data_IF_438172323592
#
_entry.id   IF_438172323592
#
_cell.length_a   1.000
_cell.length_b   1.000
_cell.length_c   1.000
_cell.angle_alpha   90.00
_cell.angle_beta   90.00
_cell.angle_gamma   90.00
#
_symmetry.space_group_name_H-M   'P 1'
#
loop_
_entity.id
_entity.type
_entity.pdbx_description
1 polymer ?
#
# COMPACT_ATOMS: atom_id res chain seq x y z
N UNK A 1 -28.05 12.95 -13.57
CA UNK A 1 -28.17 12.99 -12.19
C UNK A 1 -28.05 11.70 -11.91
N UNK A 2 -28.48 10.82 -11.99
CA UNK A 2 -28.94 9.24 -11.64
C UNK A 2 -27.59 8.43 -12.02
N UNK A 3 -26.76 8.88 -13.15
CA UNK A 3 -25.57 8.23 -13.80
C UNK A 3 -24.14 8.63 -13.18
N UNK A 4 -24.37 10.22 -12.65
CA UNK A 4 -24.10 10.62 -11.26
C UNK A 4 -23.57 10.42 -9.85
N UNK A 5 -24.69 10.23 -9.71
CA UNK A 5 -25.29 9.36 -8.13
C UNK A 5 -24.27 7.67 -8.66
N UNK A 6 -24.49 7.07 -9.14
CA UNK A 6 -24.02 6.16 -9.35
C UNK A 6 -22.64 5.89 -8.97
N UNK A 7 -21.98 6.43 -9.87
CA UNK A 7 -20.47 6.53 -9.89
C UNK A 7 -20.11 7.02 -8.68
N UNK A 8 -20.67 8.15 -7.92
CA UNK A 8 -20.45 8.35 -6.40
C UNK A 8 -20.76 7.54 -6.00
N UNK A 9 -21.18 6.42 -5.53
CA UNK A 9 -22.05 5.40 -5.33
C UNK A 9 -20.82 4.07 -5.14
N UNK A 10 -20.45 3.73 -6.26
CA UNK A 10 -19.45 3.26 -6.44
C UNK A 10 -18.03 3.83 -5.62
N UNK A 11 -17.47 5.02 -5.79
CA UNK A 11 -17.19 5.51 -5.42
C UNK A 11 -17.00 5.36 -3.47
N UNK A 12 -17.65 6.05 -3.16
CA UNK A 12 -18.19 5.37 -1.51
C UNK A 12 -18.32 4.14 -1.09
N UNK A 13 -18.44 3.49 -1.74
CA UNK A 13 -17.78 1.77 -1.28
C UNK A 13 -17.12 1.34 -0.97
N UNK A 14 -16.43 1.51 -2.19
CA UNK A 14 -14.15 1.03 -2.37
C UNK A 14 -14.27 1.71 -1.41
N UNK A 15 -14.45 3.34 -0.60
CA UNK A 15 -13.59 3.69 -0.03
C UNK A 15 -13.86 3.25 1.54
N UNK A 16 -15.44 2.95 1.82
CA UNK A 16 -15.78 2.43 3.18
C UNK A 16 -15.08 0.82 3.67
N UNK A 17 -14.35 0.30 2.15
CA UNK A 17 -13.35 -0.93 2.09
C UNK A 17 -12.51 -0.79 2.84
N UNK A 18 -11.62 0.42 2.69
CA UNK A 18 -10.57 0.74 2.81
C UNK A 18 -9.87 0.91 4.48
N UNK A 19 -10.42 0.98 5.67
CA UNK A 19 -10.50 1.21 6.68
C UNK A 19 -10.84 -0.53 7.23
N UNK A 20 -11.29 -1.05 6.78
CA UNK A 20 -11.63 -2.11 7.81
C UNK A 20 -10.29 -3.10 6.90
N UNK A 21 -10.28 -3.03 5.80
CA UNK A 21 -9.27 -3.84 4.85
C UNK A 21 -7.88 -3.63 5.97
N UNK A 22 -7.49 -2.44 6.33
CA UNK A 22 -6.05 -1.98 7.19
C UNK A 22 -6.55 -1.99 8.19
N UNK A 23 -7.44 -2.57 8.89
CA UNK A 23 -7.65 -2.66 10.48
C UNK A 23 -7.68 -4.62 10.44
N UNK A 24 -7.90 -4.94 9.36
CA UNK A 24 -7.31 -6.33 9.41
C UNK A 24 -6.54 -6.73 9.23
N UNK A 25 -5.82 -6.38 8.12
CA UNK A 25 -4.29 -6.60 8.27
C UNK A 25 -3.10 -5.78 9.12
N UNK A 26 -3.42 -5.14 9.83
CA UNK A 26 -2.65 -4.56 11.36
C UNK A 26 -3.26 -5.40 12.08
N UNK A 27 -4.05 -5.73 12.27
CA UNK A 27 -4.97 -6.99 13.56
C UNK A 27 -3.93 -8.30 13.35
N UNK A 28 -3.65 -8.73 11.95
CA UNK A 28 -3.47 -10.07 11.52
C UNK A 28 -1.86 -10.12 11.85
N UNK A 29 -1.69 -9.29 11.74
CA UNK A 29 0.31 -8.59 11.76
C UNK A 29 0.62 -8.77 13.04
N UNK A 30 -0.26 -7.86 13.69
CA UNK A 30 0.14 -7.83 15.11
C UNK A 30 -0.58 -9.30 16.00
N UNK A 31 -1.19 -9.95 15.25
CA UNK A 31 -1.85 -11.35 16.11
C UNK A 31 -0.45 -12.61 15.41
N UNK A 32 0.32 -12.21 14.52
CA UNK A 32 1.50 -13.07 13.78
C UNK A 32 2.82 -12.69 14.70
N UNK A 33 3.07 -11.19 14.87
CA UNK A 33 4.41 -10.91 16.24
C UNK A 33 4.03 -11.18 17.10
N UNK A 34 2.95 -11.08 18.36
CA UNK A 34 2.89 -11.90 19.05
C UNK A 34 2.98 -13.46 19.39
N UNK A 35 2.24 -13.98 18.35
CA UNK A 35 2.57 -15.38 17.66
C UNK A 35 4.17 -16.11 17.78
N UNK A 36 4.78 -15.17 17.49
CA UNK A 36 6.17 -15.69 17.06
C UNK A 36 6.96 -15.39 18.27
N UNK A 37 6.57 -14.37 19.01
CA UNK A 37 7.37 -14.18 20.38
C UNK A 37 6.94 -15.45 21.22
N UNK A 38 5.24 -15.55 21.35
CA UNK A 38 5.04 -16.68 22.18
C UNK A 38 6.27 -17.88 21.72
N UNK A 39 6.31 -18.35 20.22
CA UNK A 39 6.82 -19.06 19.92
C UNK A 39 8.11 -19.69 20.06
N UNK A 40 9.05 -18.10 20.48
CA UNK A 40 10.58 -17.76 20.90
C UNK A 40 10.72 -17.89 22.31
N UNK A 41 9.72 -17.37 23.13
CA UNK A 41 9.92 -17.85 24.52
C UNK A 41 9.38 -19.62 25.08
N UNK A 42 8.76 -20.06 23.93
CA UNK A 42 8.49 -21.50 24.10
C UNK A 42 9.61 -22.25 23.40
N UNK A 43 10.51 -21.62 22.79
CA UNK A 43 11.57 -22.69 21.94
C UNK A 43 11.30 -23.24 21.20
N UNK A 44 9.76 -23.37 20.26
CA UNK A 44 9.57 -23.78 19.37
C UNK A 44 9.69 -24.01 18.31
N UNK A 45 10.55 -25.22 16.89
CA UNK A 45 10.63 -24.98 16.03
C UNK A 45 10.09 -24.24 15.36
N UNK A 46 9.04 -24.24 15.14
CA UNK A 46 8.55 -22.89 14.37
C UNK A 46 8.20 -21.68 14.02
N UNK A 47 9.37 -21.59 15.20
CA UNK A 47 9.49 -19.96 15.79
C UNK A 47 10.07 -19.29 14.49
N UNK A 48 11.36 -19.69 13.81
CA UNK A 48 11.63 -19.18 11.86
C UNK A 48 11.22 -19.35 11.25
N UNK A 49 10.23 -19.94 10.98
CA UNK A 49 9.33 -19.84 10.08
C UNK A 49 7.97 -18.92 10.01
N UNK A 50 8.01 -18.78 11.62
CA UNK A 50 6.88 -18.39 11.66
C UNK A 50 7.41 -16.76 11.65
N UNK A 51 7.76 -16.49 12.73
CA UNK A 51 8.56 -15.22 12.48
C UNK A 51 8.76 -14.20 11.51
N UNK A 52 9.19 -15.29 10.43
CA UNK A 52 9.90 -14.85 8.97
C UNK A 52 8.47 -14.69 8.18
N UNK A 53 7.34 -15.27 8.06
CA UNK A 53 5.73 -14.82 8.15
C UNK A 53 4.89 -13.63 8.33
N UNK A 54 5.47 -13.15 9.43
CA UNK A 54 5.14 -12.32 10.58
C UNK A 54 5.84 -10.90 10.47
N UNK A 55 7.58 -10.89 10.03
CA UNK A 55 7.95 -10.04 9.53
C UNK A 55 7.40 -9.32 8.16
N UNK A 56 7.07 -10.47 7.36
CA UNK A 56 6.63 -9.98 5.85
C UNK A 56 5.77 -9.32 5.92
N UNK A 57 4.23 -10.06 6.81
CA UNK A 57 3.17 -9.54 7.00
C UNK A 57 3.29 -8.30 7.16
N UNK A 58 3.83 -7.78 8.44
CA UNK A 58 3.76 -6.33 9.33
C UNK A 58 4.55 -5.27 8.68
N UNK A 59 5.30 -5.70 8.10
CA UNK A 59 6.71 -4.65 6.91
C UNK A 59 5.51 -4.33 5.57
N UNK A 60 4.74 -5.22 5.25
CA UNK A 60 3.96 -5.27 3.95
C UNK A 60 2.41 -4.35 4.52
N UNK A 61 2.33 -4.72 5.77
CA UNK A 61 1.06 -3.77 6.38
C UNK A 61 1.63 -1.92 6.28
N UNK A 62 3.10 -1.25 6.50
CA UNK A 62 3.48 -0.49 7.05
C UNK A 62 3.45 0.00 5.70
N UNK A 63 4.09 -0.83 4.86
CA UNK A 63 4.32 -0.20 3.35
C UNK A 63 3.31 -0.16 2.38
N UNK A 64 1.88 -0.83 2.57
CA UNK A 64 0.68 -0.11 2.23
C UNK A 64 -0.12 1.07 3.13
N UNK A 65 0.84 1.35 3.76
CA UNK A 65 0.01 2.83 4.75
C UNK A 65 0.63 3.94 3.69
N UNK A 66 1.72 3.42 2.80
CA UNK A 66 2.67 4.93 2.01
C UNK A 66 1.72 5.01 0.71
N UNK A 67 1.06 3.89 0.51
CA UNK A 67 0.37 3.91 -0.65
C UNK A 67 -0.54 4.41 -0.79
N UNK A 68 -1.62 4.06 0.65
CA UNK A 68 -2.76 4.68 0.65
C UNK A 68 -2.66 6.40 0.65
N UNK A 69 -1.84 6.77 1.17
CA UNK A 69 -1.85 8.38 1.88
C UNK A 69 -0.89 9.11 0.24
N UNK A 70 -0.37 8.13 -0.37
CA UNK A 70 0.12 8.42 -1.48
C UNK A 70 -0.78 8.84 -2.28
N UNK A 71 -1.69 7.61 -2.78
CA UNK A 71 -2.64 8.30 -3.42
C UNK A 71 -3.61 8.93 -3.63
N UNK A 72 -4.16 8.77 -1.78
CA UNK A 72 -5.16 9.98 -1.22
C UNK A 72 -4.80 11.33 -1.49
N UNK A 73 -3.71 11.97 -0.95
CA UNK A 73 -2.92 12.89 -1.37
C UNK A 73 -2.92 13.54 -2.81
N UNK A 74 -2.47 12.38 -3.58
CA UNK A 74 -2.85 13.11 -5.19
C UNK A 74 -4.19 12.71 -5.41
N UNK A 75 -5.34 12.39 -5.38
CA UNK A 75 -6.60 12.46 -5.37
C UNK A 75 -7.53 13.65 -5.30
N UNK A 76 -6.99 13.93 -4.03
CA UNK A 76 -7.30 15.20 -3.07
C UNK A 76 -6.73 16.29 -4.16
N UNK A 77 -5.96 16.29 -4.58
CA UNK A 77 -5.07 17.33 -5.09
C UNK A 77 -5.48 17.76 -6.05
N UNK A 78 -5.69 17.42 -7.29
CA UNK A 78 -6.38 16.78 -8.67
C UNK A 78 -7.72 17.53 -8.34
N UNK A 79 -8.23 16.95 -7.30
CA UNK A 79 -9.89 17.17 -7.39
C UNK A 79 -10.27 18.52 -7.14
N UNK A 80 -9.16 19.06 -6.21
CA UNK A 80 -9.28 20.45 -5.75
C UNK A 80 -8.58 21.38 -6.44
N UNK A 81 -7.72 20.75 -7.08
CA UNK A 81 -7.51 21.88 -8.13
C UNK A 81 -8.24 22.25 -9.09
N UNK A 82 -9.09 20.89 -9.82
CA UNK A 82 -9.92 20.84 -10.77
C UNK A 82 -11.43 21.64 -10.82
N UNK A 83 -12.01 21.50 -9.59
CA UNK A 83 -13.21 21.86 -8.75
C UNK A 83 -12.90 23.12 -8.14
N UNK A 84 -11.48 23.84 -8.03
CA UNK A 84 -11.49 25.26 -6.84
C UNK A 84 -11.88 24.85 -5.66
N UNK A 85 -11.65 23.67 -5.24
CA UNK A 85 -12.46 23.02 -4.04
C UNK A 85 -11.53 24.40 -2.69
N UNK A 86 -11.68 23.97 -1.68
CA UNK A 86 -10.99 24.42 -0.63
C UNK A 86 -9.42 23.71 -0.57
N UNK A 87 -8.79 24.44 -0.35
CA UNK A 87 -6.95 24.08 -0.65
C UNK A 87 -6.82 23.22 1.18
N UNK A 88 -7.67 23.50 2.19
CA UNK A 88 -7.36 22.79 3.39
C UNK A 88 -7.16 21.28 3.32
N UNK A 89 -8.02 20.82 2.61
CA UNK A 89 -8.27 19.20 2.43
C UNK A 89 -6.97 18.80 1.65
N UNK A 90 -6.05 19.40 0.71
CA UNK A 90 -4.40 18.92 0.62
C UNK A 90 -3.79 19.31 1.85
N UNK A 91 -3.76 20.32 2.60
CA UNK A 91 -3.16 20.72 3.65
C UNK A 91 -3.59 19.17 5.06
N UNK A 92 -4.48 18.36 5.08
CA UNK A 92 -5.22 17.98 5.86
C UNK A 92 -4.33 16.32 5.68
N UNK A 93 -4.21 16.18 4.20
CA UNK A 93 -4.15 14.87 4.05
C UNK A 93 -2.71 14.82 3.29
N UNK A 94 -1.96 15.89 3.68
CA UNK A 94 -0.67 16.06 3.57
C UNK A 94 0.04 15.92 4.63
N UNK A 95 -0.70 16.37 5.99
CA UNK A 95 -0.26 15.81 7.68
C UNK A 95 -0.30 14.50 7.66
N UNK A 96 -1.42 13.46 7.92
CA UNK A 96 -1.35 12.32 7.58
C UNK A 96 0.40 11.44 7.56
N UNK A 97 0.81 11.93 6.38
CA UNK A 97 1.73 11.66 5.69
C UNK A 97 3.13 12.02 6.93
N UNK A 98 3.27 13.47 7.23
CA UNK A 98 4.22 13.47 8.50
C UNK A 98 4.25 12.80 9.38
N UNK A 99 2.76 12.88 9.79
CA UNK A 99 2.77 11.86 11.19
C UNK A 99 3.20 10.26 11.32
N UNK A 100 2.46 9.75 10.43
CA UNK A 100 2.61 8.26 10.02
C UNK A 100 3.76 7.77 9.34
N UNK A 101 4.52 8.19 8.25
CA UNK A 101 6.01 7.82 7.51
C UNK A 101 6.66 7.75 8.79
N UNK A 102 7.52 8.76 9.34
CA UNK A 102 8.25 8.47 10.24
C UNK A 102 8.34 6.92 11.18
N UNK A 103 7.22 6.79 12.08
CA UNK A 103 7.14 6.01 12.91
C UNK A 103 7.08 4.54 12.17
N UNK A 104 6.18 4.75 10.98
CA UNK A 104 6.46 3.13 10.23
C UNK A 104 7.48 2.83 9.56
N UNK A 105 8.33 3.84 9.39
CA UNK A 105 9.99 3.16 8.90
C UNK A 105 10.62 2.97 9.82
N UNK A 106 10.21 3.43 11.08
CA UNK A 106 10.80 2.80 12.35
C UNK A 106 10.69 1.61 12.88
N UNK A 107 9.41 1.05 13.12
CA UNK A 107 8.92 0.20 13.30
C UNK A 107 9.07 -1.40 12.03
N UNK A 108 9.54 -0.64 10.86
CA UNK A 108 10.17 -1.67 9.90
C UNK A 108 11.53 -2.09 10.27
N UNK A 109 12.41 -1.15 10.57
CA UNK A 109 13.53 -0.99 10.81
C UNK A 109 13.77 -1.97 12.33
N UNK A 110 13.19 -2.10 13.43
CA UNK A 110 12.56 -2.59 14.53
C UNK A 110 12.93 -3.98 14.12
N UNK A 111 11.74 -4.52 13.13
CA UNK A 111 11.37 -5.73 12.50
C UNK A 111 12.98 -5.88 12.29
N UNK A 112 13.22 -5.55 11.28
CA UNK A 112 14.87 -5.87 10.63
C UNK A 112 15.75 -6.26 11.54
N UNK A 113 16.22 -5.11 12.49
CA UNK A 113 17.17 -5.63 13.62
C UNK A 113 16.81 -6.77 14.62
N UNK A 114 15.41 -6.96 15.14
CA UNK A 114 15.25 -7.94 15.15
C UNK A 114 15.59 -9.33 14.52
N UNK A 115 14.98 -9.10 13.35
CA UNK A 115 15.00 -10.81 12.62
C UNK A 115 16.78 -10.73 12.58
N UNK A 116 17.33 -9.62 12.29
CA UNK A 116 18.69 -9.95 12.35
C UNK A 116 19.69 -10.64 13.66
N UNK A 117 19.12 -9.93 15.02
CA UNK A 117 19.66 -10.18 16.19
C UNK A 117 19.06 -11.73 15.90
N UNK A 118 18.29 -12.41 15.65
CA UNK A 118 17.69 -13.50 15.75
C UNK A 118 18.03 -14.70 15.06
N UNK A 119 18.68 -14.10 13.81
CA UNK A 119 19.49 -14.77 12.74
C UNK A 119 21.22 -14.95 13.25
N UNK A 120 21.72 -13.73 13.92
CA UNK A 120 22.88 -14.00 14.81
C UNK A 120 23.04 -14.78 15.76
N UNK A 121 22.12 -15.35 16.41
CA UNK A 121 21.74 -16.53 17.51
C UNK A 121 22.47 -17.65 17.08
N UNK A 122 21.92 -17.92 15.72
CA UNK A 122 23.00 -19.42 15.09
C UNK A 122 24.81 -19.41 15.06
N UNK A 123 25.00 -18.06 15.08
CA UNK A 123 26.29 -17.82 14.77
C UNK A 123 27.56 -17.33 16.22
N UNK A 124 26.44 -16.65 17.13
CA UNK A 124 27.43 -16.26 18.00
C UNK A 124 27.03 -17.10 19.52
N UNK A 125 28.35 -17.59 19.69
CA UNK A 125 28.36 -18.57 20.91
C UNK A 125 28.39 -17.12 22.53
N UNK A 126 27.55 -17.18 23.26
CA UNK A 126 27.51 -16.37 24.28
C UNK A 126 25.71 -16.25 24.64
N UNK A 127 26.12 -16.36 26.68
CA UNK A 127 24.91 -16.36 26.64
C UNK A 127 23.53 -14.94 27.08
N UNK A 128 24.40 -13.94 26.54
CA UNK A 128 23.91 -12.87 26.93
C UNK A 128 22.44 -12.41 25.54
N UNK A 129 22.86 -13.25 24.32
CA UNK A 129 22.46 -12.59 23.49
C UNK A 129 20.96 -13.23 23.06
N UNK A 130 20.54 -14.57 23.88
CA UNK A 130 19.33 -14.77 23.42
C UNK A 130 18.25 -13.65 24.13
N UNK A 131 18.97 -12.88 25.07
CA UNK A 131 18.35 -11.81 25.97
C UNK A 131 18.37 -10.89 25.44
N UNK A 132 19.40 -10.04 24.59
CA UNK A 132 18.92 -9.21 24.21
C UNK A 132 18.05 -9.74 22.94
N UNK A 133 17.80 -10.15 21.97
CA UNK A 133 16.72 -10.89 21.45
C UNK A 133 15.46 -10.51 21.43
N UNK A 134 15.40 -11.50 23.03
CA UNK A 134 14.16 -11.23 23.54
C UNK A 134 13.27 -9.91 23.67
N UNK A 135 14.41 -9.32 24.48
CA UNK A 135 14.24 -7.91 25.35
C UNK A 135 13.90 -7.35 23.68
N UNK A 136 14.60 -7.18 22.18
CA UNK A 136 14.31 -6.40 21.37
C UNK A 136 12.93 -6.71 20.44
N UNK A 137 12.73 -7.89 20.55
CA UNK A 137 11.72 -8.59 20.20
C UNK A 137 9.96 -8.06 20.40
N UNK A 138 9.73 -7.78 22.47
CA UNK A 138 9.00 -7.08 22.80
C UNK A 138 9.45 -5.60 22.81
N UNK A 139 10.29 -5.10 22.64
CA UNK A 139 10.22 -3.43 22.09
C UNK A 139 9.97 -3.38 20.68
N UNK A 140 10.13 -3.66 20.08
CA UNK A 140 9.77 -4.10 18.65
C UNK A 140 8.21 -4.66 18.53
N UNK A 141 7.61 -5.13 18.87
CA UNK A 141 5.97 -6.08 18.85
C UNK A 141 5.64 -5.11 19.59
N UNK A 142 5.70 -4.68 20.57
CA UNK A 142 5.03 -3.26 21.63
C UNK A 142 5.04 -1.93 20.52
N UNK A 143 6.53 -1.73 19.75
CA UNK A 143 6.39 -0.61 18.63
C UNK A 143 5.61 -0.55 17.83
N UNK A 144 5.55 -1.76 17.30
CA UNK A 144 4.81 -2.01 16.09
C UNK A 144 3.13 -2.26 16.08
N UNK A 145 2.33 -2.33 17.36
CA UNK A 145 1.36 -2.30 17.79
C UNK A 145 0.90 -0.95 17.88
N UNK A 146 1.46 0.03 18.38
CA UNK A 146 1.58 1.56 19.24
C UNK A 146 1.13 1.89 17.41
N UNK A 147 2.48 1.84 16.62
CA UNK A 147 2.57 2.33 15.47
C UNK A 147 1.07 1.93 14.62
N UNK A 148 0.44 0.73 14.47
CA UNK A 148 -0.45 0.20 13.77
C UNK A 148 -1.83 1.09 14.31
N UNK A 149 -2.08 0.80 15.74
CA UNK A 149 -2.69 1.93 16.37
C UNK A 149 -3.00 3.47 15.87
N UNK A 150 -1.84 4.23 15.68
CA UNK A 150 -1.71 5.21 14.74
C UNK A 150 -1.88 5.77 13.36
N UNK A 151 -1.70 4.80 12.50
CA UNK A 151 -1.64 4.00 11.27
C UNK A 151 -3.56 4.32 10.77
N UNK A 152 -3.55 3.32 11.63
CA UNK A 152 -5.52 3.00 11.61
C UNK A 152 -6.12 4.14 11.73
N UNK A 153 -5.46 5.07 12.71
CA UNK A 153 -6.72 6.28 13.03
C UNK A 153 -6.07 7.39 12.18
N UNK A 154 -5.11 7.99 11.85
CA UNK A 154 -5.30 8.51 10.43
C UNK A 154 -5.42 7.59 8.91
N UNK A 155 -6.04 6.84 9.15
CA UNK A 155 -6.68 6.42 8.22
C UNK A 155 -8.03 6.18 7.75
N UNK A 156 -8.62 5.92 9.00
CA UNK A 156 -10.14 6.61 9.49
C UNK A 156 -10.36 7.99 9.18
N UNK A 157 -9.38 8.93 9.85
CA UNK A 157 -9.37 10.27 9.56
C UNK A 157 -9.70 11.09 8.01
N UNK A 158 -8.17 10.47 7.25
CA UNK A 158 -8.14 10.55 6.09
C UNK A 158 -9.58 9.96 5.04
N UNK A 159 -9.72 8.98 5.40
CA UNK A 159 -11.26 8.53 4.47
C UNK A 159 -12.51 9.61 4.97
N UNK A 160 -12.50 9.98 6.09
CA UNK A 160 -13.14 10.78 6.62
C UNK A 160 -13.17 12.19 5.50
N UNK A 161 -11.74 12.91 5.54
CA UNK A 161 -11.74 13.82 4.38
C UNK A 161 -12.11 13.29 3.33
N UNK A 162 -11.94 12.56 2.57
CA UNK A 162 -12.20 11.86 1.33
C UNK A 162 -13.80 12.33 1.20
N UNK A 163 -14.38 11.68 2.04
CA UNK A 163 -15.59 11.67 2.05
C UNK A 163 -16.51 13.27 1.73
N UNK A 164 -15.77 13.82 2.89
CA UNK A 164 -16.21 15.48 2.86
C UNK A 164 -15.69 16.09 1.18
N UNK A 165 -14.21 16.18 0.99
CA UNK A 165 -14.06 16.51 -0.28
C UNK A 165 -14.88 16.09 -1.75
N UNK A 166 -15.13 14.45 -1.79
CA UNK A 166 -16.15 14.13 -2.50
C UNK A 166 -17.60 14.65 -2.39
N UNK A 167 -18.53 14.97 -1.24
CA UNK A 167 -19.23 15.42 -1.34
C UNK A 167 -19.26 16.76 -1.38
N UNK A 168 -18.53 17.69 -1.57
CA UNK A 168 -18.41 19.21 -1.64
C UNK A 168 -18.19 18.82 -3.27
N UNK A 169 -17.35 18.26 -3.99
CA UNK A 169 -16.95 17.79 -5.44
C UNK A 169 -18.28 17.59 -6.37
N UNK A 170 -19.15 17.17 -5.08
CA UNK A 170 -20.24 16.40 -6.02
C UNK A 170 -21.29 17.55 -6.03
N UNK A 171 -21.53 18.32 -5.37
CA UNK A 171 -21.92 19.76 -5.13
C UNK A 171 -21.75 20.72 -5.73
N UNK A 172 -20.40 21.02 -5.90
CA UNK A 172 -20.30 21.83 -7.45
C UNK A 172 -20.40 21.44 -8.50
N UNK A 173 -20.01 20.33 -8.55
CA UNK A 173 -20.49 19.59 -9.89
C UNK A 173 -22.02 19.64 -10.21
N UNK A 174 -22.91 19.90 -9.45
CA UNK A 174 -24.47 19.46 -9.72
C UNK A 174 -24.88 21.33 -9.79
N UNK A 175 -23.93 22.34 -9.08
CA UNK A 175 -24.14 23.38 -9.41
C UNK A 175 -24.29 24.50 -10.62
N UNK A 176 -22.96 23.56 -11.04
CA UNK A 176 -21.88 23.70 -12.18
C UNK A 176 -21.45 22.91 -13.11
N UNK A 177 -22.56 22.69 -13.54
CA UNK A 177 -22.30 21.25 -14.61
C UNK A 177 -21.42 20.89 -15.95
N UNK A 178 -21.13 22.41 -16.31
CA UNK A 178 -20.07 23.32 -16.81
C UNK A 178 -18.81 23.00 -16.32
N UNK A 179 -18.61 23.15 -15.06
CA UNK A 179 -17.55 22.73 -14.83
C UNK A 179 -16.67 21.27 -14.22
N UNK A 180 -18.25 20.56 -14.08
CA UNK A 180 -17.94 19.31 -14.49
C UNK A 180 -17.84 18.51 -15.52
N UNK A 181 -16.52 18.87 -16.38
CA UNK A 181 -15.61 18.87 -17.38
C UNK A 181 -16.12 17.49 -18.22
N UNK A 182 -17.80 17.49 -19.02
CA UNK A 182 -18.92 16.75 -19.65
C UNK A 182 -17.57 16.15 -20.51
N UNK A 183 -16.55 16.71 -21.28
CA UNK A 183 -15.49 15.58 -21.71
C UNK A 183 -14.94 14.78 -20.78
N UNK A 184 -14.36 14.37 -20.04
CA UNK A 184 -13.74 13.89 -19.02
C UNK A 184 -14.27 12.13 -18.91
N UNK A 185 -15.69 12.33 -18.43
CA UNK A 185 -16.42 11.24 -18.27
C UNK A 185 -17.46 11.09 -18.46
N UNK A 186 -18.10 11.78 -19.58
CA UNK A 186 -19.40 11.65 -19.86
C UNK A 186 -19.95 10.98 -21.21
N UNK A 187 -18.95 10.78 -22.19
CA UNK A 187 -19.32 10.62 -23.32
C UNK A 187 -19.81 8.62 -23.28
N UNK A 188 -21.32 7.90 -23.67
CA UNK A 188 -21.21 6.71 -23.37
C UNK A 188 -20.41 5.96 -23.45
N UNK A 189 -19.60 6.47 -24.67
CA UNK A 189 -17.74 5.45 -24.16
C UNK A 189 -17.06 5.24 -23.62
N UNK A 190 -17.60 6.97 -22.56
CA UNK A 190 -16.61 7.33 -21.61
C UNK A 190 -17.18 6.10 -19.85
N UNK A 191 -18.46 5.80 -19.90
CA UNK A 191 -18.97 5.45 -18.78
C UNK A 191 -18.90 3.83 -19.05
N UNK A 192 -19.32 3.65 -20.20
CA UNK A 192 -17.98 2.06 -20.67
C UNK A 192 -17.08 1.88 -20.54
N UNK A 193 -16.62 3.03 -20.88
CA UNK A 193 -14.78 3.06 -20.69
C UNK A 193 -14.42 3.33 -19.13
N UNK A 194 -15.17 3.88 -18.12
CA UNK A 194 -14.84 4.18 -16.82
C UNK A 194 -14.29 3.07 -16.24
N UNK A 195 -15.56 2.07 -16.25
CA UNK A 195 -15.08 0.59 -15.41
C UNK A 195 -14.02 -0.01 -15.97
N UNK A 196 -13.75 -0.10 -17.38
CA UNK A 196 -12.09 -0.06 -18.26
C UNK A 196 -10.87 0.73 -17.67
N UNK A 197 -10.99 1.70 -17.76
CA UNK A 197 -10.74 2.84 -17.11
C UNK A 197 -9.78 2.76 -15.38
N UNK A 198 -11.19 2.78 -14.49
CA UNK A 198 -10.60 2.00 -13.15
C UNK A 198 -10.07 0.98 -13.19
N UNK A 199 -10.17 0.00 -13.56
CA UNK A 199 -9.49 -1.26 -13.96
C UNK A 199 -8.34 -0.89 -14.28
N UNK A 200 -7.90 -0.12 -15.26
CA UNK A 200 -6.86 -0.29 -16.31
C UNK A 200 -6.08 0.44 -15.56
N UNK A 201 -6.18 1.87 -15.15
CA UNK A 201 -5.06 2.37 -13.72
C UNK A 201 -4.93 1.41 -12.60
N UNK A 202 -5.88 0.51 -12.22
CA UNK A 202 -6.08 -0.01 -11.01
C UNK A 202 -4.74 -1.72 -11.46
N UNK A 203 -4.88 -1.94 -13.12
CA UNK A 203 -4.42 -2.58 -13.25
C UNK A 203 -2.95 -2.53 -13.70
N UNK A 204 -2.72 -0.90 -13.74
CA UNK A 204 -1.25 -0.38 -14.58
C UNK A 204 -0.45 -0.61 -12.81
N UNK A 205 -1.00 0.29 -11.78
CA UNK A 205 -0.73 0.50 -10.52
C UNK A 205 0.01 -0.57 -9.91
N UNK A 206 -0.95 -2.36 -10.04
CA UNK A 206 -0.72 -3.04 -9.86
C UNK A 206 0.85 -3.70 -10.49
N UNK A 207 0.54 -3.35 -11.94
CA UNK A 207 2.20 -3.75 -12.46
C UNK A 207 3.41 -2.77 -12.33
N UNK A 208 3.19 -1.91 -11.98
CA UNK A 208 4.09 -1.04 -10.47
C UNK A 208 4.29 -1.73 -9.56
N UNK A 209 3.65 -2.33 -8.81
CA UNK A 209 3.78 -3.02 -7.56
C UNK A 209 4.20 -4.21 -7.78
N UNK A 210 3.65 -5.09 -9.31
CA UNK A 210 4.68 -6.71 -9.76
C UNK A 210 6.21 -6.11 -9.80
N UNK A 211 6.67 -4.79 -10.91
CA UNK A 211 7.88 -4.86 -10.74
C UNK A 211 8.39 -4.69 -9.58
N UNK A 212 8.11 -3.66 -8.69
CA UNK A 212 8.48 -3.52 -7.20
C UNK A 212 9.10 -4.81 -6.54
N UNK A 213 7.87 -5.65 -6.64
CA UNK A 213 7.90 -7.08 -5.83
C UNK A 213 9.09 -7.73 -6.59
N UNK A 214 8.95 -7.94 -7.90
CA UNK A 214 10.27 -8.22 -8.93
C UNK A 214 11.41 -8.00 -8.49
N UNK A 215 11.80 -6.40 -8.46
CA UNK A 215 12.91 -6.28 -7.82
C UNK A 215 13.87 -6.37 -6.72
N UNK A 216 12.59 -6.40 -5.23
CA UNK A 216 13.03 -6.77 -3.64
C UNK A 216 12.39 -8.37 -3.87
N UNK A 217 12.35 -9.37 -5.12
CA UNK A 217 12.53 -10.67 -4.58
C UNK A 217 13.95 -11.12 -4.85
N UNK A 218 15.21 -10.50 -4.70
CA UNK A 218 16.51 -10.99 -4.44
C UNK A 218 16.55 -10.63 -3.09
N UNK A 219 16.12 -9.70 -2.08
CA UNK A 219 16.70 -9.30 -1.14
C UNK A 219 16.44 -10.67 -0.51
N UNK A 220 15.44 -11.52 -0.25
CA UNK A 220 15.02 -12.91 0.55
C UNK A 220 16.38 -13.83 0.42
N UNK A 221 16.77 -13.97 -1.26
CA UNK A 221 17.77 -14.66 -0.75
C UNK A 221 18.65 -14.35 -0.60
N UNK A 222 19.72 -12.77 -0.71
CA UNK A 222 20.46 -12.55 -0.39
C UNK A 222 20.29 -12.57 1.48
N UNK A 223 19.07 -12.51 2.01
CA UNK A 223 19.37 -12.73 3.61
C UNK A 223 19.60 -14.23 3.84
N UNK A 224 18.63 -15.22 3.28
CA UNK A 224 18.90 -16.73 3.11
C UNK A 224 20.39 -17.12 2.95
N UNK A 225 21.03 -16.60 1.98
CA UNK A 225 22.09 -16.91 2.04
C UNK A 225 23.47 -16.58 3.13
N UNK A 226 23.61 -15.30 2.79
CA UNK A 226 24.33 -14.56 3.69
C UNK A 226 24.02 -14.48 5.15
N UNK A 227 23.28 -14.31 5.44
CA UNK A 227 22.61 -13.81 6.95
C UNK A 227 22.36 -15.36 7.56
N UNK A 228 21.53 -16.40 7.08
CA UNK A 228 21.18 -17.46 7.41
C UNK A 228 21.94 -18.82 6.74
N UNK A 229 23.03 -18.49 6.30
CA UNK A 229 23.98 -19.60 6.31
C UNK A 229 23.84 -20.82 5.21
N UNK A 230 22.62 -20.84 4.34
CA UNK A 230 22.20 -21.49 3.68
C UNK A 230 22.79 -20.90 2.30
N UNK A 231 24.74 -21.50 2.11
CA UNK A 231 25.09 -21.72 1.18
C UNK A 231 24.49 -22.25 -0.04
N UNK A 232 23.80 -23.27 -0.19
CA UNK A 232 23.44 -24.56 -0.83
C UNK A 232 22.30 -23.49 -1.53
N UNK A 233 21.35 -23.42 -0.50
CA UNK A 233 19.88 -22.22 -1.43
C UNK A 233 20.04 -21.70 -2.73
N UNK A 234 19.30 -22.51 -3.49
CA UNK A 234 19.38 -22.36 -5.03
C UNK A 234 18.62 -20.91 -5.39
N UNK A 235 19.70 -19.96 -6.16
CA UNK A 235 19.41 -18.68 -6.70
C UNK A 235 18.33 -18.60 -7.18
N UNK A 236 17.93 -19.94 -8.26
CA UNK A 236 17.28 -19.60 -9.97
C UNK A 236 15.62 -19.21 -9.10
N UNK A 237 15.04 -19.97 -7.98
CA UNK A 237 13.39 -19.60 -7.55
C UNK A 237 13.44 -18.45 -7.37
N UNK A 238 13.94 -17.85 -6.58
CA UNK A 238 14.28 -15.95 -6.14
C UNK A 238 13.89 -15.43 -7.53
N UNK A 239 15.10 -16.12 -8.77
CA UNK A 239 15.28 -15.26 -10.14
C UNK A 239 14.14 -15.41 -10.85
N UNK A 240 13.32 -16.55 -10.51
CA UNK A 240 12.32 -17.62 -11.22
C UNK A 240 11.03 -16.32 -10.77
N UNK A 241 11.04 -15.85 -9.91
CA UNK A 241 9.71 -15.58 -9.13
C UNK A 241 9.98 -13.77 -9.27
N UNK A 242 11.37 -13.44 -9.60
CA UNK A 242 11.62 -11.83 -9.89
C UNK A 242 11.93 -12.05 -10.97
N UNK A 243 11.66 -12.48 -12.07
CA UNK A 243 11.40 -12.71 -13.27
C UNK A 243 10.28 -12.99 -14.06
N UNK A 244 9.46 -13.46 -12.86
CA UNK A 244 7.82 -13.18 -13.68
C UNK A 244 7.18 -12.26 -12.89
N UNK A 245 7.64 -12.18 -11.83
CA UNK A 245 6.90 -10.32 -11.43
C UNK A 245 7.44 -9.49 -12.01
N UNK A 246 9.00 -9.03 -12.96
CA UNK A 246 8.73 -7.91 -13.47
C UNK A 246 8.65 -8.43 -14.36
N UNK A 247 8.10 -9.35 -15.42
CA UNK A 247 7.73 -9.75 -17.01
C UNK A 247 6.09 -9.85 -16.58
N UNK A 248 5.63 -10.09 -15.79
CA UNK A 248 3.90 -9.43 -15.47
C UNK A 248 3.89 -8.30 -15.65
N UNK A 249 4.89 -8.10 -14.39
CA UNK A 249 4.61 -6.15 -14.23
C UNK A 249 4.89 -4.85 -15.28
N UNK A 250 5.70 -5.46 -16.00
CA UNK A 250 6.33 -4.96 -17.44
C UNK A 250 5.17 -5.05 -18.32
N UNK A 251 4.43 -5.98 -18.59
CA UNK A 251 3.81 -6.69 -19.43
C UNK A 251 2.44 -5.70 -18.78
N UNK A 252 1.79 -5.66 -18.21
CA UNK A 252 0.81 -4.98 -17.44
C UNK A 252 1.33 -3.51 -17.45
N UNK A 253 2.21 -2.66 -17.29
CA UNK A 253 2.71 -1.44 -17.73
C UNK A 253 2.53 -0.77 -19.11
N UNK A 254 2.66 -2.38 -19.62
CA UNK A 254 2.96 -1.77 -21.05
C UNK A 254 1.77 -1.77 -21.86
N UNK A 255 0.81 -2.85 -21.60
CA UNK A 255 -0.55 -3.34 -22.09
C UNK A 255 -1.80 -1.99 -21.44
N UNK A 256 -1.18 -1.85 -20.28
CA UNK A 256 -2.20 -0.54 -19.59
C UNK A 256 -1.90 0.56 -19.23
N UNK A 257 -0.43 1.01 -20.74
CA UNK A 257 0.07 2.48 -20.40
C UNK A 257 -0.94 3.47 -21.13
N UNK A 258 -1.51 3.44 -21.25
CA UNK A 258 -2.69 4.59 -21.94
C UNK A 258 -3.49 4.83 -20.52
N UNK A 259 -3.72 4.11 -19.39
CA UNK A 259 -3.87 4.48 -18.45
C UNK A 259 -3.03 5.07 -17.54
N UNK A 260 -2.25 5.04 -17.81
CA UNK A 260 -0.90 5.93 -16.96
C UNK A 260 -1.87 7.70 -16.21
N UNK A 261 -1.90 7.71 -15.03
CA UNK A 261 -2.50 8.81 -14.60
C UNK A 261 -1.58 10.15 -15.28
N UNK A 262 -2.13 11.00 -15.51
CA UNK A 262 -1.57 12.18 -16.34
C UNK A 262 -1.35 12.30 -17.70
N UNK A 263 -0.93 11.05 -18.31
CA UNK A 263 -1.66 11.63 -19.96
C UNK A 263 -3.03 11.64 -20.12
N UNK A 264 -2.77 13.06 -20.41
CA UNK A 264 -4.23 13.54 -21.07
C UNK A 264 -5.29 12.48 -22.20
N UNK A 265 -6.28 12.74 -21.27
CA UNK A 265 -7.18 11.81 -22.36
C UNK A 265 -6.92 12.21 -23.85
N UNK A 266 -6.58 11.06 -24.44
CA UNK A 266 -6.49 11.40 -26.01
C UNK A 266 -7.67 12.09 -26.53
N UNK A 267 -7.49 13.57 -27.39
CA UNK A 267 -7.98 14.44 -27.72
C UNK A 267 -8.43 13.16 -28.78
N UNK A 268 -10.04 13.39 -28.86
CA UNK A 268 -10.75 12.81 -29.94
C UNK A 268 -10.45 13.50 -31.20
N UNK A 269 -10.20 12.94 -32.17
CA UNK A 269 -8.95 13.53 -33.08
C UNK A 269 -10.63 14.64 -33.56
N UNK A 270 -10.12 15.67 -34.50
CA UNK A 270 -11.24 16.61 -34.63
C UNK A 270 -11.68 16.40 -35.89
N UNK A 271 -12.60 15.69 -36.01
CA UNK A 271 -12.97 15.18 -37.65
C UNK A 271 -13.70 14.17 -38.05
N UNK A 272 -14.14 13.74 -37.03
CA UNK A 272 -15.75 12.19 -37.51
C UNK A 272 -17.11 13.21 -37.82
N UNK A 273 -17.67 12.86 -39.20
CA UNK A 273 -18.76 13.69 -39.21
C UNK A 273 -20.33 13.34 -38.80
N UNK A 274 -20.98 14.28 -38.64
CA UNK A 274 -22.07 14.41 -37.38
C UNK A 274 -23.01 13.05 -38.47
#
# INVERSE_FOLDING_TARGET
MAEILRVMGVSARVRSQMTPFFGFAAAFSSLLLGATLALGYLGHPSHLIVSLGAAFAAISAHCLIFGIFTGAGKDTRELVQDLHLNPEFVGQTKSFRKITFPPALYAILMILVTAFLGGALSNLKGSYWPMLHGLMAWVTFAYNVKTFVLEYRCVRENAAILKRVNFEAAQVTTQHPELASVDQFESPEAVDGLGGYQWGSHVFALGKFLCFLGWNMLLPYFYMKFIMGMILLPIWPFLVLSAVFLGGGYFLRWKYRQYRPGLSIPRKPAGGPV
#
